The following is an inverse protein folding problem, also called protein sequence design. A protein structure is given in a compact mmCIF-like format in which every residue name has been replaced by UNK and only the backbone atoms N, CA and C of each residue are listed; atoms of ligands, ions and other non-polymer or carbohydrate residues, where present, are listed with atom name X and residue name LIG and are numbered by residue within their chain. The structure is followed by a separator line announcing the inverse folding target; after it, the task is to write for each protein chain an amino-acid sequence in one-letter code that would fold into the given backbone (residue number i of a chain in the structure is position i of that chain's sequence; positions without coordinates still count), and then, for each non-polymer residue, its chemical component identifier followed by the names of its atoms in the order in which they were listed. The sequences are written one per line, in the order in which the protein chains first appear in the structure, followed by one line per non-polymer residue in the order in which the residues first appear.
data_IF_845037567572
#
_entry.id   IF_845037567572
#
_cell.length_a   1.000
_cell.length_b   1.000
_cell.length_c   1.000
_cell.angle_alpha   90.00
_cell.angle_beta   90.00
_cell.angle_gamma   90.00
#
_symmetry.space_group_name_H-M   'P 1'
#
loop_
_entity.id
_entity.type
_entity.pdbx_description
1 polymer ?
#
# COMPACT_ATOMS: atom_id res chain seq x y z
N UNK A 1 8.63 -3.91 -1.61
CA UNK A 1 8.59 -2.43 -2.00
C UNK A 1 7.93 -2.06 -2.35
N UNK A 2 7.16 -0.74 -1.76
CA UNK A 2 5.99 -0.16 -2.16
C UNK A 2 6.68 0.61 -3.37
N UNK A 3 5.89 0.59 -4.81
CA UNK A 3 5.83 1.46 -5.63
C UNK A 3 5.64 3.05 -5.24
N UNK A 4 6.60 4.03 -5.88
CA UNK A 4 6.63 5.35 -5.45
C UNK A 4 5.76 5.93 -5.73
N UNK A 5 4.34 5.58 -6.64
CA UNK A 5 3.06 6.07 -6.31
C UNK A 5 2.23 6.12 -4.76
N UNK A 6 2.44 4.49 -4.59
CA UNK A 6 1.39 4.27 -3.55
C UNK A 6 1.66 4.57 -2.44
N UNK A 7 2.80 5.29 -2.20
CA UNK A 7 3.21 6.03 -1.18
C UNK A 7 2.53 6.63 -0.31
N UNK A 8 1.73 7.59 -1.38
CA UNK A 8 1.16 9.07 -0.86
C UNK A 8 -0.72 7.49 0.22
N UNK A 9 -1.09 6.90 -0.75
CA UNK A 9 -2.01 6.57 -0.60
C UNK A 9 -2.00 5.37 0.29
N UNK A 10 -1.19 5.23 1.22
CA UNK A 10 -0.49 4.28 2.56
C UNK A 10 -0.37 5.45 3.65
N UNK A 11 0.40 6.67 3.13
CA UNK A 11 0.68 7.22 3.89
C UNK A 11 -0.96 8.47 4.53
N UNK A 12 -1.46 8.45 3.78
CA UNK A 12 -2.62 9.93 4.01
C UNK A 12 -3.39 8.91 5.32
N UNK A 13 -3.98 7.85 4.67
CA UNK A 13 -4.71 6.83 5.34
C UNK A 13 -4.35 6.35 6.87
N UNK A 14 -2.69 6.53 7.10
CA UNK A 14 -1.71 6.01 8.31
C UNK A 14 -1.86 7.27 9.23
N UNK A 15 -1.95 8.33 8.74
CA UNK A 15 -2.18 9.58 9.05
C UNK A 15 -2.94 9.74 9.31
N UNK A 16 -4.08 9.61 8.74
CA UNK A 16 -5.61 10.04 9.45
C UNK A 16 -6.08 8.76 10.74
N UNK A 17 -5.74 7.86 10.52
CA UNK A 17 -5.71 6.67 11.17
C UNK A 17 -4.75 7.36 12.86
N UNK A 18 -4.01 7.86 12.61
CA UNK A 18 -2.56 8.29 13.72
C UNK A 18 -3.93 9.40 14.12
N UNK A 19 -4.40 10.50 13.83
CA UNK A 19 -5.08 11.26 14.19
C UNK A 19 -6.63 10.93 14.96
N UNK A 20 -7.28 10.19 14.41
CA UNK A 20 -8.36 9.61 14.63
C UNK A 20 -7.90 9.25 15.89
N UNK A 21 -7.01 8.29 15.99
CA UNK A 21 -6.67 7.59 17.42
C UNK A 21 -6.47 8.64 18.59
N UNK A 22 -5.76 9.54 18.39
CA UNK A 22 -5.76 10.88 18.96
C UNK A 22 -7.07 11.69 19.86
N UNK A 23 -8.22 11.40 18.88
CA UNK A 23 -9.60 11.87 19.23
C UNK A 23 -10.32 10.80 19.52
N UNK A 24 -9.55 9.66 20.31
CA UNK A 24 -10.42 8.66 20.86
C UNK A 24 -11.14 7.61 20.10
N UNK A 25 -11.50 8.23 18.59
CA UNK A 25 -12.09 7.57 17.41
C UNK A 25 -11.81 6.20 17.04
N UNK A 26 -11.54 5.04 18.29
CA UNK A 26 -11.02 3.75 17.79
C UNK A 26 -11.52 3.24 16.50
N UNK A 27 -13.17 3.13 16.27
CA UNK A 27 -13.54 2.45 14.65
C UNK A 27 -12.55 3.31 13.90
N UNK A 28 -12.75 4.62 13.76
CA UNK A 28 -12.17 5.23 12.57
C UNK A 28 -11.09 4.89 12.41
N UNK A 29 -10.15 4.89 13.17
CA UNK A 29 -8.77 4.59 13.33
C UNK A 29 -8.68 3.04 13.04
N UNK A 30 -9.34 2.39 13.25
CA UNK A 30 -9.70 1.16 12.69
C UNK A 30 -9.62 0.87 11.36
N UNK A 31 -10.39 1.91 11.06
CA UNK A 31 -10.76 1.75 9.44
C UNK A 31 -9.29 2.37 8.90
N UNK A 32 -8.94 3.71 9.09
CA UNK A 32 -8.10 4.01 8.68
C UNK A 32 -6.59 3.45 8.33
N UNK A 33 -6.17 1.95 9.45
CA UNK A 33 -5.57 1.36 9.58
C UNK A 33 -5.60 -0.06 8.52
N UNK A 34 -6.92 -0.34 8.31
CA UNK A 34 -7.08 -1.44 7.58
C UNK A 34 -6.89 -0.23 5.78
N UNK A 35 -7.50 0.42 5.43
CA UNK A 35 -7.69 0.57 4.22
C UNK A 35 -5.65 0.89 3.82
N UNK A 36 -5.14 2.03 5.31
CA UNK A 36 -4.09 1.74 4.93
C UNK A 36 -2.92 0.62 4.16
N UNK A 37 -3.06 -0.45 5.42
CA UNK A 37 -2.48 -1.87 5.01
C UNK A 37 -2.95 -2.65 3.76
N UNK A 38 -4.20 -2.19 2.87
CA UNK A 38 -5.39 -2.83 1.84
C UNK A 38 -4.12 -1.91 0.67
N UNK A 39 -4.29 -0.20 0.98
CA UNK A 39 -3.36 -0.01 0.16
C UNK A 39 -2.05 -0.54 -0.01
N UNK A 40 -1.17 -0.65 0.93
CA UNK A 40 0.03 -1.11 0.99
C UNK A 40 0.37 -2.41 0.64
N UNK A 41 -0.49 -3.42 0.76
CA UNK A 41 -0.91 -4.83 -0.08
C UNK A 41 -0.77 -4.26 -1.51
N UNK A 42 -1.73 -3.69 -2.16
CA UNK A 42 -1.85 -3.42 -3.69
C UNK A 42 -0.88 -2.63 -4.60
N UNK A 43 -0.29 -1.61 -3.46
CA UNK A 43 1.32 -1.05 -4.06
C UNK A 43 2.44 -1.61 -3.45
N UNK A 44 2.00 -2.64 -2.78
CA UNK A 44 3.35 -3.48 -2.85
C UNK A 44 4.04 -4.13 -3.98
N UNK A 45 5.18 -3.43 -4.39
CA UNK A 45 6.10 -3.91 -5.80
C UNK A 45 6.50 -5.42 -5.17
N UNK A 46 6.18 -6.57 -5.84
CA UNK A 46 6.40 -8.11 -5.63
C UNK A 46 7.91 -7.93 -6.28
N UNK A 47 9.15 -8.41 -6.08
CA UNK A 47 10.30 -8.67 -6.65
C UNK A 47 9.98 -9.03 -7.62
N UNK A 48 9.30 -9.34 -8.85
CA UNK A 48 9.37 -10.13 -9.69
C UNK A 48 10.65 -9.91 -10.46
N UNK A 49 11.47 -11.21 -9.71
CA UNK A 49 12.62 -11.75 -10.14
C UNK A 49 12.64 -12.89 -11.56
N UNK A 50 12.87 -12.58 -13.03
CA UNK A 50 12.22 -13.09 -14.01
C UNK A 50 12.78 -14.38 -14.08
N UNK A 51 12.12 -15.72 -13.26
CA UNK A 51 12.50 -16.96 -13.49
C UNK A 51 13.73 -17.29 -14.27
N UNK A 52 12.92 -17.28 -15.41
CA UNK A 52 13.31 -17.67 -16.80
C UNK A 52 13.50 -16.26 -18.02
N UNK A 53 14.88 -16.29 -18.76
CA UNK A 53 15.12 -15.52 -20.04
C UNK A 53 14.51 -14.17 -20.00
N UNK A 54 16.04 -13.21 -20.49
CA UNK A 54 15.47 -11.40 -20.57
C UNK A 54 15.14 -11.41 -22.44
N UNK A 55 14.21 -12.34 -22.69
CA UNK A 55 13.60 -12.20 -24.28
C UNK A 55 12.33 -12.35 -24.23
N UNK A 56 11.67 -13.20 -23.27
CA UNK A 56 10.31 -13.60 -23.50
C UNK A 56 9.12 -12.41 -22.77
N UNK A 57 8.79 -11.61 -23.84
CA UNK A 57 7.66 -11.62 -24.12
C UNK A 57 6.57 -10.30 -23.05
N UNK A 58 7.23 -9.37 -23.42
CA UNK A 58 6.01 -8.03 -23.47
C UNK A 58 4.32 -8.87 -23.27
N UNK A 59 3.94 -7.90 -22.15
CA UNK A 59 2.96 -7.36 -22.24
C UNK A 59 2.55 -5.96 -20.61
N UNK A 60 1.67 -5.61 -20.89
CA UNK A 60 1.70 -4.30 -19.77
C UNK A 60 -0.07 -4.54 -19.31
N UNK A 61 0.21 -5.02 -17.90
CA UNK A 61 -0.68 -4.72 -16.83
C UNK A 61 -0.02 -4.63 -15.46
#
# INVERSE_FOLDING_TARGET
MIHKEGIPWVLYPLFFSTTALIFKKKKLAAAGLTLSALNAYFFRNPKREPVLNPELIISPC
#
